data_IF_372945915584
#
_entry.id   IF_372945915584
#
_cell.length_a   1.000
_cell.length_b   1.000
_cell.length_c   1.000
_cell.angle_alpha   90.00
_cell.angle_beta   90.00
_cell.angle_gamma   90.00
#
_symmetry.space_group_name_H-M   'P 1'
#
loop_
_entity.id
_entity.type
_entity.pdbx_description
1 polymer ?
#
# COMPACT_ATOMS: atom_id res chain seq x y z
N UNK A 1 1.70 -20.12 8.99
CA UNK A 1 2.48 -19.49 9.76
C UNK A 1 3.94 -20.13 10.05
N UNK A 2 5.00 -18.92 9.36
CA UNK A 2 6.40 -19.27 9.73
C UNK A 2 7.07 -19.32 10.99
N UNK A 3 7.06 -20.15 11.37
CA UNK A 3 8.08 -20.89 12.89
C UNK A 3 9.02 -19.45 12.88
N UNK A 4 9.35 -18.83 13.83
CA UNK A 4 10.13 -17.87 13.56
C UNK A 4 11.64 -18.49 14.29
N UNK A 5 12.76 -19.19 13.49
CA UNK A 5 13.79 -19.79 13.84
C UNK A 5 14.38 -19.21 15.01
N UNK A 6 14.36 -19.76 16.09
CA UNK A 6 15.68 -19.68 17.27
C UNK A 6 16.85 -20.05 17.22
N UNK A 7 17.65 -19.41 16.44
CA UNK A 7 19.36 -19.68 16.34
C UNK A 7 20.09 -20.23 17.61
N UNK A 8 19.02 -19.69 18.81
CA UNK A 8 20.10 -19.37 19.86
C UNK A 8 20.26 -21.00 20.82
N UNK A 9 19.76 -21.84 20.64
CA UNK A 9 19.43 -23.15 21.44
C UNK A 9 20.57 -24.12 20.52
N UNK A 10 20.65 -23.85 18.77
CA UNK A 10 21.70 -24.63 18.38
C UNK A 10 23.02 -24.52 18.15
N UNK A 11 23.64 -25.92 18.12
CA UNK A 11 25.49 -25.35 18.49
C UNK A 11 26.00 -25.22 16.97
N UNK A 12 25.49 -25.97 16.13
CA UNK A 12 25.59 -25.94 14.39
C UNK A 12 24.90 -25.51 13.74
N UNK A 13 25.00 -24.80 12.31
CA UNK A 13 23.87 -24.40 11.41
C UNK A 13 24.03 -25.63 10.53
N UNK A 14 22.99 -26.35 9.99
CA UNK A 14 23.21 -27.08 8.91
C UNK A 14 22.81 -26.95 7.78
N UNK A 15 23.19 -28.38 6.36
CA UNK A 15 22.73 -27.62 5.24
C UNK A 15 21.16 -27.26 5.29
N UNK A 16 20.15 -27.65 6.18
CA UNK A 16 18.82 -27.54 5.96
C UNK A 16 18.67 -26.49 6.81
N UNK A 17 19.04 -25.92 7.71
CA UNK A 17 18.61 -24.39 8.83
C UNK A 17 19.35 -23.64 7.52
N UNK A 18 19.98 -23.51 6.63
CA UNK A 18 20.35 -22.28 5.60
C UNK A 18 19.45 -22.92 4.69
N UNK A 19 18.82 -23.74 4.28
CA UNK A 19 17.54 -23.93 3.12
C UNK A 19 16.31 -23.59 4.02
N UNK A 20 16.13 -23.76 5.44
CA UNK A 20 15.08 -22.75 5.90
C UNK A 20 14.98 -21.79 6.12
N UNK A 21 16.19 -21.13 6.25
CA UNK A 21 16.09 -19.49 6.27
C UNK A 21 16.35 -19.36 4.55
N UNK A 22 16.64 -19.60 3.93
CA UNK A 22 16.72 -19.22 2.31
C UNK A 22 14.70 -19.22 2.53
N UNK A 23 13.76 -20.45 2.93
CA UNK A 23 12.54 -20.24 2.66
C UNK A 23 11.73 -19.30 3.49
N UNK A 24 12.45 -19.13 4.53
CA UNK A 24 11.90 -17.66 5.40
C UNK A 24 12.23 -16.23 4.60
N UNK A 25 13.15 -16.35 3.88
CA UNK A 25 13.73 -14.79 2.97
C UNK A 25 13.41 -14.63 1.76
N UNK A 26 12.54 -16.24 1.37
CA UNK A 26 11.79 -15.72 0.20
C UNK A 26 9.96 -15.39 0.41
N UNK A 27 9.36 -16.18 1.70
CA UNK A 27 8.50 -15.61 1.93
C UNK A 27 8.09 -14.21 2.58
N UNK A 28 9.50 -13.86 2.84
CA UNK A 28 9.50 -12.31 3.11
C UNK A 28 9.57 -11.46 2.03
N UNK A 29 10.15 -12.08 0.67
CA UNK A 29 10.64 -11.24 -0.11
C UNK A 29 9.63 -11.19 -1.33
N UNK A 30 8.82 -12.17 -1.13
CA UNK A 30 7.30 -12.43 -2.19
C UNK A 30 8.05 -12.69 -3.58
N UNK A 31 9.38 -13.35 -3.59
CA UNK A 31 9.96 -13.89 -4.43
C UNK A 31 10.19 -15.18 -4.56
N UNK A 32 9.66 -16.16 -4.53
CA UNK A 32 10.00 -17.76 -4.54
C UNK A 32 11.48 -17.97 -5.26
N UNK A 33 11.64 -16.82 -6.99
CA UNK A 33 12.47 -17.36 -7.56
C UNK A 33 13.98 -17.06 -6.91
N UNK A 34 13.84 -16.12 -6.32
CA UNK A 34 15.41 -15.51 -5.38
C UNK A 34 16.14 -16.73 -4.61
N UNK A 35 15.26 -17.54 -4.12
CA UNK A 35 15.93 -18.61 -2.94
C UNK A 35 16.15 -19.65 -3.83
N UNK A 36 15.51 -19.88 -4.74
CA UNK A 36 15.98 -20.85 -5.73
C UNK A 36 17.12 -20.89 -6.32
N UNK A 37 17.77 -19.18 -6.86
CA UNK A 37 18.31 -18.74 -7.24
C UNK A 37 19.57 -19.23 -6.66
N UNK A 38 19.58 -18.31 -5.32
CA UNK A 38 20.49 -19.03 -4.11
C UNK A 38 21.01 -19.74 -3.55
N UNK A 39 19.79 -20.87 -3.48
CA UNK A 39 20.55 -22.11 -3.15
C UNK A 39 21.17 -22.86 -4.85
N UNK A 40 20.77 -22.94 -5.57
CA UNK A 40 21.23 -23.00 -6.67
C UNK A 40 22.68 -22.49 -6.93
N UNK A 41 22.78 -21.29 -6.16
CA UNK A 41 24.25 -20.48 -6.81
C UNK A 41 25.22 -21.22 -5.55
N UNK A 42 24.31 -21.63 -4.44
CA UNK A 42 25.52 -22.50 -3.14
C UNK A 42 25.95 -23.73 -4.01
N UNK A 43 25.20 -24.47 -4.59
CA UNK A 43 25.62 -25.53 -4.60
C UNK A 43 26.40 -25.69 -6.08
N UNK A 44 27.16 -24.74 -6.83
CA UNK A 44 27.95 -24.75 -7.87
C UNK A 44 29.30 -24.82 -7.55
N UNK A 45 30.19 -25.19 -8.51
CA UNK A 45 31.70 -25.63 -8.38
C UNK A 45 32.23 -23.75 -7.78
N UNK A 46 33.26 -23.87 -7.40
CA UNK A 46 33.88 -22.59 -6.76
C UNK A 46 33.86 -21.77 -7.83
N UNK A 47 34.54 -21.96 -8.83
CA UNK A 47 34.58 -21.15 -10.55
C UNK A 47 33.58 -20.13 -10.50
N UNK A 48 32.68 -20.80 -10.68
CA UNK A 48 30.80 -20.53 -10.91
C UNK A 48 30.21 -19.53 -10.12
N UNK A 49 30.71 -20.20 -9.02
CA UNK A 49 29.85 -19.53 -7.69
C UNK A 49 30.47 -18.00 -7.65
N UNK A 50 31.80 -18.09 -7.99
CA UNK A 50 32.52 -16.47 -7.69
C UNK A 50 32.40 -15.77 -8.91
N UNK A 51 32.03 -16.08 -9.88
CA UNK A 51 31.17 -15.52 -10.99
C UNK A 51 30.15 -15.11 -11.23
N UNK A 52 29.01 -15.96 -10.59
CA UNK A 52 27.57 -15.53 -10.29
C UNK A 52 27.21 -14.61 -8.94
N UNK A 53 28.01 -15.26 -7.94
CA UNK A 53 27.80 -14.25 -6.42
C UNK A 53 27.34 -13.06 -6.59
N UNK A 54 27.98 -12.13 -7.09
CA UNK A 54 28.43 -10.80 -6.63
C UNK A 54 27.45 -10.11 -7.40
N UNK A 55 26.54 -10.52 -8.60
CA UNK A 55 25.11 -9.86 -9.70
C UNK A 55 23.87 -10.84 -8.82
N UNK A 56 23.77 -11.72 -8.14
CA UNK A 56 23.00 -12.62 -7.31
C UNK A 56 22.59 -11.37 -6.13
N UNK A 57 23.94 -11.53 -5.12
CA UNK A 57 23.92 -10.78 -4.21
C UNK A 57 23.21 -8.78 -4.38
N UNK A 58 24.13 -8.39 -5.30
CA UNK A 58 23.56 -7.37 -5.99
C UNK A 58 22.03 -6.92 -6.02
N UNK A 59 21.62 -8.12 -6.41
CA UNK A 59 20.37 -7.91 -7.12
C UNK A 59 19.07 -8.30 -5.72
N UNK A 60 19.44 -8.93 -4.85
CA UNK A 60 18.76 -9.40 -3.98
C UNK A 60 19.22 -8.19 -2.86
N UNK A 61 20.18 -7.42 -2.37
CA UNK A 61 20.23 -6.48 -1.75
C UNK A 61 19.16 -5.11 -2.58
N UNK A 62 19.49 -5.13 -3.73
CA UNK A 62 18.30 -3.84 -4.30
C UNK A 62 17.05 -4.22 -4.07
N UNK A 63 16.44 -5.57 -4.41
CA UNK A 63 14.94 -6.14 -3.71
C UNK A 63 14.40 -5.88 -2.24
N UNK A 64 15.12 -5.82 -1.31
CA UNK A 64 15.30 -5.57 -0.28
C UNK A 64 15.42 -3.73 0.16
N UNK A 65 15.62 -3.03 -0.61
CA UNK A 65 15.47 -1.84 -0.30
C UNK A 65 13.90 -1.45 -1.26
N UNK A 66 13.52 -2.32 -1.82
CA UNK A 66 12.04 -1.94 -2.14
C UNK A 66 11.25 -1.80 -1.11
N UNK A 67 10.21 -0.76 -1.44
CA UNK A 67 9.30 -0.44 -0.38
C UNK A 67 8.36 -1.33 0.37
N UNK A 68 7.58 -2.36 -1.04
CA UNK A 68 7.19 -3.55 -0.74
C UNK A 68 7.53 -4.31 0.31
N UNK A 69 8.76 -4.56 -0.04
CA UNK A 69 9.66 -5.55 0.98
C UNK A 69 9.64 -4.79 2.34
N UNK A 70 10.30 -3.87 2.61
CA UNK A 70 10.38 -3.08 3.66
C UNK A 70 8.91 -3.33 4.60
N UNK A 71 7.71 -3.01 3.76
CA UNK A 71 6.12 -2.97 4.61
C UNK A 71 6.01 -4.21 4.58
N UNK A 72 6.44 -5.44 4.27
CA UNK A 72 5.95 -6.56 4.34
C UNK A 72 6.50 -7.45 5.59
N UNK A 73 8.25 -6.76 6.05
CA UNK A 73 9.03 -6.81 7.00
C UNK A 73 8.31 -6.34 8.22
N UNK A 74 7.83 -5.15 8.55
CA UNK A 74 6.92 -4.38 9.22
C UNK A 74 6.32 -4.95 9.28
N UNK A 75 4.68 -5.60 8.50
CA UNK A 75 3.62 -6.49 8.72
C UNK A 75 4.19 -7.96 9.78
N UNK A 76 5.10 -8.37 9.30
CA UNK A 76 5.36 -10.05 9.76
C UNK A 76 5.90 -9.61 11.45
N UNK A 77 6.91 -8.53 11.39
CA UNK A 77 7.41 -8.23 12.55
C UNK A 77 6.18 -7.54 13.49
N UNK A 78 5.28 -7.36 13.06
CA UNK A 78 3.78 -6.98 14.15
C UNK A 78 3.12 -8.32 14.35
N UNK A 79 2.89 -8.96 13.60
CA UNK A 79 2.62 -9.91 13.55
C UNK A 79 2.49 -11.51 14.29
N UNK A 80 3.54 -10.91 14.40
CA UNK A 80 4.39 -12.31 15.50
C UNK A 80 4.54 -11.90 17.11
N UNK A 81 4.65 -10.57 16.69
CA UNK A 81 4.79 -10.38 18.55
C UNK A 81 6.27 -10.28 18.86
N UNK A 82 7.39 -10.58 17.76
CA UNK A 82 8.71 -10.63 17.94
C UNK A 82 8.82 -8.98 17.96
N UNK A 83 10.03 -8.89 18.80
CA UNK A 83 10.75 -7.17 18.67
C UNK A 83 12.01 -7.36 17.66
N UNK A 84 11.69 -5.99 16.75
CA UNK A 84 12.99 -5.61 15.76
C UNK A 84 14.41 -6.20 16.30
N UNK A 85 14.37 -5.34 17.87
CA UNK A 85 15.45 -6.12 18.65
C UNK A 85 15.88 -7.32 18.39
N UNK A 86 15.10 -8.35 18.51
CA UNK A 86 14.99 -9.76 19.61
C UNK A 86 15.77 -10.36 17.63
N UNK A 87 15.12 -9.83 16.41
CA UNK A 87 15.64 -10.52 15.06
C UNK A 87 16.54 -9.81 14.35
N UNK A 88 17.16 -8.65 15.25
CA UNK A 88 18.48 -8.03 14.67
C UNK A 88 19.20 -9.19 15.22
N UNK A 89 19.30 -9.25 16.65
CA UNK A 89 20.22 -10.19 17.66
C UNK A 89 20.57 -11.50 16.89
N UNK A 90 19.01 -11.99 16.69
CA UNK A 90 19.04 -13.66 15.76
C UNK A 90 19.97 -13.04 14.34
N UNK A 91 19.88 -12.71 13.73
CA UNK A 91 20.68 -12.23 12.61
C UNK A 91 22.48 -12.15 12.39
N UNK A 92 22.73 -11.38 13.78
CA UNK A 92 23.82 -11.12 14.49
C UNK A 92 24.62 -12.34 14.90
N UNK A 93 23.68 -13.24 15.64
CA UNK A 93 24.29 -14.30 15.60
C UNK A 93 24.13 -15.45 14.70
N UNK A 94 23.44 -15.59 13.57
CA UNK A 94 23.30 -16.14 12.14
C UNK A 94 24.59 -15.70 11.93
N UNK A 95 25.16 -14.66 11.63
CA UNK A 95 26.55 -13.94 10.97
C UNK A 95 27.78 -15.05 12.11
N UNK A 96 27.78 -15.54 13.50
CA UNK A 96 29.00 -15.91 14.01
C UNK A 96 28.85 -17.40 13.51
N UNK A 97 27.78 -17.79 13.53
CA UNK A 97 27.71 -19.57 12.80
C UNK A 97 27.94 -19.94 12.15
N UNK A 98 27.56 -18.58 10.48
CA UNK A 98 28.15 -19.13 9.43
C UNK A 98 29.60 -19.57 9.00
N UNK A 99 30.39 -18.92 10.56
CA UNK A 99 31.53 -19.51 10.35
C UNK A 99 32.09 -21.19 10.62
N UNK A 100 30.90 -21.25 11.35
CA UNK A 100 31.26 -23.11 11.68
C UNK A 100 30.22 -23.64 10.80
N UNK A 101 29.44 -23.65 9.70
CA UNK A 101 29.33 -24.42 8.55
C UNK A 101 30.70 -25.44 8.09
N UNK A 102 30.00 -26.43 8.16
CA UNK A 102 30.70 -27.20 7.14
C UNK A 102 30.73 -27.75 6.07
N UNK A 103 31.37 -27.84 5.05
CA UNK A 103 31.20 -28.13 3.36
C UNK A 103 31.21 -26.69 2.71
N UNK A 104 31.22 -25.77 3.00
CA UNK A 104 31.47 -24.51 2.60
C UNK A 104 32.98 -23.69 2.85
N UNK A 105 32.77 -23.21 1.27
CA UNK A 105 34.17 -22.49 0.91
C UNK A 105 34.26 -21.48 1.94
N UNK A 106 35.48 -20.16 2.37
CA UNK A 106 35.35 -19.03 3.12
C UNK A 106 34.70 -18.17 2.29
N UNK A 107 34.48 -18.09 0.62
CA UNK A 107 33.69 -17.04 -0.47
C UNK A 107 32.38 -17.45 -0.29
N UNK A 108 31.81 -18.55 -0.21
CA UNK A 108 30.32 -18.88 -0.04
C UNK A 108 29.82 -18.54 1.54
N UNK A 109 30.56 -18.65 2.68
CA UNK A 109 30.91 -18.10 3.77
C UNK A 109 30.68 -16.41 3.78
N UNK A 110 31.47 -15.89 3.82
CA UNK A 110 31.53 -14.45 3.36
C UNK A 110 29.99 -13.74 2.71
N UNK A 111 29.98 -14.61 1.30
CA UNK A 111 28.46 -14.46 0.50
C UNK A 111 27.35 -14.10 1.45
N UNK A 112 27.27 -15.31 2.38
CA UNK A 112 25.80 -15.97 3.59
C UNK A 112 26.03 -14.78 4.44
N UNK A 113 26.94 -14.69 4.43
CA UNK A 113 27.09 -13.30 5.77
C UNK A 113 26.60 -12.00 5.64
N UNK A 114 27.04 -11.53 4.25
CA UNK A 114 26.77 -10.48 3.37
C UNK A 114 25.19 -9.94 2.98
N UNK A 115 24.51 -11.14 2.37
CA UNK A 115 23.13 -11.44 2.61
C UNK A 115 22.76 -11.66 4.02
N UNK A 116 22.43 -11.88 5.23
CA UNK A 116 22.50 -11.52 6.62
C UNK A 116 22.39 -10.45 6.97
N UNK A 117 23.43 -10.18 6.83
CA UNK A 117 23.85 -8.41 7.26
C UNK A 117 22.91 -7.27 6.51
N UNK A 118 22.65 -7.41 5.03
CA UNK A 118 21.79 -7.18 3.95
C UNK A 118 20.48 -7.11 4.89
N UNK A 119 20.15 -8.29 5.37
CA UNK A 119 18.57 -8.45 6.05
C UNK A 119 18.19 -8.05 7.34
N UNK A 120 19.77 -7.90 8.14
CA UNK A 120 19.36 -7.11 9.43
C UNK A 120 19.36 -5.62 9.36
N UNK A 121 20.08 -5.19 8.01
CA UNK A 121 19.96 -3.26 8.45
C UNK A 121 18.58 -3.45 7.16
N UNK A 122 18.23 -4.17 6.75
CA UNK A 122 17.14 -3.65 5.94
C UNK A 122 15.61 -3.71 7.28
N UNK A 123 15.75 -4.90 8.12
CA UNK A 123 14.69 -4.78 9.36
C UNK A 123 14.91 -3.46 10.09
N UNK A 124 16.56 -3.49 10.86
CA UNK A 124 17.27 -1.98 11.54
C UNK A 124 16.14 -0.97 10.92
N UNK A 125 16.46 -0.72 9.36
CA UNK A 125 15.46 0.23 9.08
C UNK A 125 13.99 0.10 9.11
N UNK A 126 13.67 -0.92 8.92
CA UNK A 126 12.32 -1.05 9.11
C UNK A 126 11.62 -0.60 10.43
N UNK A 127 12.56 -0.74 11.55
CA UNK A 127 12.15 -0.22 12.89
C UNK A 127 11.37 1.07 13.23
N UNK A 128 11.99 1.82 12.56
CA UNK A 128 11.01 3.14 12.42
C UNK A 128 10.00 3.51 12.03
N UNK A 129 9.98 2.55 11.14
CA UNK A 129 8.40 2.46 10.07
C UNK A 129 7.90 1.54 10.83
N UNK A 130 7.77 0.15 11.74
CA UNK A 130 7.10 -0.56 12.08
C UNK A 130 5.94 -0.54 13.16
N UNK A 131 6.90 0.73 14.18
CA UNK A 131 6.10 1.30 15.09
C UNK A 131 4.79 2.40 14.57
N UNK A 132 4.73 2.73 13.61
CA UNK A 132 4.13 3.62 12.60
C UNK A 132 2.80 3.00 12.38
N UNK A 133 3.27 1.52 11.60
CA UNK A 133 2.09 0.76 11.36
C UNK A 133 0.96 0.43 12.11
N UNK A 134 -0.11 0.61 11.88
CA UNK A 134 -1.76 0.28 11.99
C UNK A 134 -2.39 -1.12 11.26
N UNK A 135 -2.03 -2.20 12.34
CA UNK A 135 -2.69 -3.03 11.44
C UNK A 135 -4.35 -3.50 11.30
N UNK A 136 -4.64 -3.30 10.07
CA UNK A 136 -6.11 -3.76 9.40
C UNK A 136 -6.48 -4.41 8.75
N UNK A 137 -7.25 -5.54 9.42
CA UNK A 137 -7.47 -6.26 8.65
C UNK A 137 -8.53 -6.57 7.55
N UNK A 138 -8.19 -7.32 6.79
CA UNK A 138 -9.27 -6.73 5.46
C UNK A 138 -9.89 -7.95 4.73
N UNK A 139 -11.11 -8.19 3.98
CA UNK A 139 -11.56 -9.25 2.92
C UNK A 139 -11.50 -8.49 1.58
N UNK A 140 -10.97 -9.38 0.56
CA UNK A 140 -11.65 -9.76 -0.90
C UNK A 140 -13.44 -10.10 -0.50
N UNK A 141 -14.03 -9.43 -1.07
CA UNK A 141 -15.27 -9.93 -1.13
C UNK A 141 -15.95 -9.97 -2.59
N UNK A 142 -15.01 -9.31 -3.43
CA UNK A 142 -15.05 -10.01 -5.14
C UNK A 142 -14.17 -10.54 -5.83
N UNK A 143 -14.16 -11.23 -6.41
CA UNK A 143 -12.90 -11.68 -7.23
C UNK A 143 -12.44 -11.04 -8.19
N UNK A 144 -11.23 -10.80 -8.30
CA UNK A 144 -9.81 -9.81 -9.14
C UNK A 144 -10.00 -8.28 -8.02
N UNK A 145 -10.74 -8.13 -7.07
CA UNK A 145 -10.39 -7.36 -5.97
C UNK A 145 -8.92 -7.00 -5.16
N UNK A 146 -8.13 -5.61 -5.39
CA UNK A 146 -6.54 -5.69 -5.38
C UNK A 146 -6.50 -4.91 -3.71
N UNK A 147 -5.68 -5.03 -3.23
CA UNK A 147 -5.35 -4.87 -1.72
C UNK A 147 -4.82 -3.11 -2.17
N UNK A 148 -5.29 -2.22 -1.20
CA UNK A 148 -4.41 -0.90 -1.11
C UNK A 148 -2.84 -1.04 -1.24
N UNK A 149 -2.11 0.02 -2.07
CA UNK A 149 -0.93 -0.12 -2.16
C UNK A 149 -0.37 1.12 -2.06
N UNK A 150 0.54 1.24 -1.03
CA UNK A 150 1.14 2.58 -1.18
C UNK A 150 2.69 2.61 -2.52
N UNK A 151 2.52 3.83 -2.93
CA UNK A 151 3.25 3.26 -4.08
C UNK A 151 4.85 4.18 -4.05
N UNK A 152 4.92 4.81 -2.50
CA UNK A 152 6.48 5.03 -1.77
C UNK A 152 6.21 4.93 -0.80
N UNK A 153 7.11 4.67 0.30
CA UNK A 153 7.37 4.16 1.83
C UNK A 153 6.81 5.47 2.02
N UNK A 154 6.80 6.92 1.99
CA UNK A 154 6.70 7.81 2.64
C UNK A 154 5.34 8.77 1.68
N UNK A 155 4.57 7.84 1.15
CA UNK A 155 2.94 7.86 0.81
C UNK A 155 2.32 7.95 1.77
N UNK A 156 1.11 9.25 1.81
CA UNK A 156 0.36 8.82 2.59
C UNK A 156 -1.00 8.15 2.51
N UNK A 157 -0.96 8.28 1.20
CA UNK A 157 -1.75 7.53 0.18
C UNK A 157 -2.30 5.99 -0.59
N UNK A 158 -2.86 5.25 -0.39
CA UNK A 158 -2.68 3.89 -0.86
C UNK A 158 -3.41 3.73 -2.18
N UNK A 159 -3.02 3.50 -2.96
CA UNK A 159 -3.82 3.43 -4.62
C UNK A 159 -5.29 2.56 -4.55
N UNK A 160 -5.95 3.04 -4.70
CA UNK A 160 -7.23 2.21 -4.61
C UNK A 160 -7.79 1.53 -6.24
N UNK A 161 -8.06 0.59 -7.23
CA UNK A 161 -7.81 -0.27 -8.07
C UNK A 161 -9.43 -0.44 -8.61
N UNK A 162 -10.08 -0.33 -9.92
CA UNK A 162 -10.94 -0.62 -10.21
C UNK A 162 -11.27 -2.11 -10.41
N UNK A 163 -11.97 -2.73 -9.90
CA UNK A 163 -12.63 -3.97 -10.41
C UNK A 163 -12.91 -4.13 -11.81
N UNK A 164 -13.76 -3.60 -12.55
CA UNK A 164 -14.03 -3.45 -13.62
C UNK A 164 -14.40 -2.46 -14.76
N UNK A 165 -14.28 -2.24 -15.88
CA UNK A 165 -14.35 -0.81 -16.90
C UNK A 165 -15.72 -0.06 -16.24
N UNK A 166 -15.65 1.25 -16.30
CA UNK A 166 -16.82 2.21 -16.36
C UNK A 166 -16.49 3.17 -16.97
N UNK A 167 -17.84 3.54 -17.38
CA UNK A 167 -18.07 5.00 -18.34
C UNK A 167 -19.00 5.83 -17.17
N UNK A 168 -18.45 7.42 -17.38
CA UNK A 168 -19.44 7.73 -16.17
C UNK A 168 -19.32 9.25 -17.43
N UNK A 169 -21.14 9.10 -17.37
CA UNK A 169 -21.29 10.50 -18.53
C UNK A 169 -21.46 11.62 -17.98
N UNK A 170 -21.26 12.46 -18.91
CA UNK A 170 -21.18 14.12 -18.05
C UNK A 170 -22.08 14.62 -16.79
N UNK A 171 -22.51 15.26 -15.60
CA UNK A 171 -23.38 15.19 -14.75
C UNK A 171 -23.81 13.63 -13.90
N UNK A 172 -23.04 12.48 -14.86
CA UNK A 172 -23.22 11.48 -14.07
C UNK A 172 -22.56 11.03 -12.38
N UNK A 173 -23.25 10.65 -11.61
CA UNK A 173 -22.54 10.01 -10.18
C UNK A 173 -22.86 8.50 -10.29
N UNK A 174 -21.86 7.88 -10.23
CA UNK A 174 -21.81 6.41 -10.05
C UNK A 174 -20.84 5.93 -8.75
N UNK A 175 -21.24 4.73 -8.25
CA UNK A 175 -20.85 4.16 -6.90
C UNK A 175 -20.08 3.19 -7.31
N UNK A 176 -18.81 3.00 -7.27
CA UNK A 176 -17.69 1.90 -7.90
C UNK A 176 -16.94 1.08 -6.80
N UNK A 177 -17.79 0.07 -7.17
CA UNK A 177 -17.37 -1.05 -5.42
C UNK A 177 -15.71 -0.99 -5.99
N UNK A 178 -14.99 -1.63 -4.58
CA UNK A 178 -13.44 -2.00 -4.90
C UNK A 178 -13.45 -3.23 -4.63
N UNK A 179 -14.19 -3.85 -4.00
CA UNK A 179 -14.22 -5.92 -3.66
C UNK A 179 -13.58 -5.72 -2.04
N UNK A 180 -13.48 -4.74 -1.18
CA UNK A 180 -12.96 -4.87 -0.35
C UNK A 180 -13.49 -4.75 0.65
N UNK A 181 -13.69 -4.99 2.11
CA UNK A 181 -13.91 -4.55 3.39
C UNK A 181 -13.24 -4.48 4.43
N UNK A 182 -13.27 -3.98 5.49
CA UNK A 182 -11.86 -3.55 6.41
C UNK A 182 -12.48 -3.77 7.82
N UNK A 183 -11.82 -3.94 8.36
CA UNK A 183 -12.16 -4.05 10.12
C UNK A 183 -10.95 -2.94 10.90
N UNK A 184 -11.69 -1.55 10.83
CA UNK A 184 -10.79 -0.42 11.19
C UNK A 184 -10.84 -0.96 12.74
N UNK A 185 -9.15 -0.33 13.29
CA UNK A 185 -9.09 -0.12 14.83
C UNK A 185 -9.89 1.14 15.17
N UNK A 186 -10.57 1.08 16.55
CA UNK A 186 -11.16 2.04 16.86
C UNK A 186 -9.88 3.18 17.34
N UNK A 187 -10.40 4.45 16.99
CA UNK A 187 -9.41 5.58 17.20
C UNK A 187 -8.81 5.84 15.62
N UNK A 188 -9.02 5.42 14.54
CA UNK A 188 -8.79 5.63 13.11
C UNK A 188 -10.16 5.61 12.37
N UNK A 189 -10.18 5.87 11.12
CA UNK A 189 -10.67 5.94 9.85
C UNK A 189 -10.06 5.98 8.72
N UNK A 190 -10.65 5.29 7.48
CA UNK A 190 -10.24 5.37 6.50
C UNK A 190 -10.93 6.44 5.47
N UNK A 191 -10.36 7.40 4.43
CA UNK A 191 -10.75 8.58 3.97
C UNK A 191 -10.43 7.94 2.31
N UNK A 192 -11.61 7.95 2.38
CA UNK A 192 -11.46 8.48 0.33
C UNK A 192 -11.07 9.41 -0.05
N UNK A 193 -9.69 9.23 -1.11
CA UNK A 193 -9.81 10.98 -1.64
C UNK A 193 -9.28 10.87 -3.22
N UNK A 194 -9.52 12.18 -3.89
CA UNK A 194 -9.11 12.00 -5.32
C UNK A 194 -7.82 11.63 -5.67
N UNK A 195 -7.21 11.23 -6.98
CA UNK A 195 -5.72 11.12 -7.83
C UNK A 195 -5.69 12.46 -7.72
N UNK A 196 -4.61 13.41 -7.54
CA UNK A 196 -4.54 14.62 -8.10
C UNK A 196 -4.30 13.94 -10.12
N UNK A 197 -3.62 13.47 -10.40
CA UNK A 197 -3.48 12.93 -11.94
C UNK A 197 -4.76 12.73 -12.45
N UNK A 198 -5.47 12.30 -12.00
CA UNK A 198 -7.39 12.20 -12.46
C UNK A 198 -7.92 13.10 -12.39
N UNK A 199 -8.08 14.27 -11.51
CA UNK A 199 -8.69 14.95 -11.34
C UNK A 199 -8.04 16.84 -12.55
N UNK A 200 -6.42 15.72 -12.81
CA UNK A 200 -6.04 16.69 -13.96
C UNK A 200 -6.28 16.92 -14.71
N UNK A 201 -6.68 15.44 -15.32
CA UNK A 201 -6.66 15.18 -16.83
C UNK A 201 -7.66 14.69 -17.42
N UNK A 202 -8.70 14.52 -16.17
CA UNK A 202 -10.53 14.22 -16.24
C UNK A 202 -11.54 15.13 -15.40
N UNK A 203 -12.50 15.68 -15.56
CA UNK A 203 -13.65 15.88 -14.69
C UNK A 203 -14.42 14.78 -13.66
N UNK A 204 -13.74 13.61 -13.79
CA UNK A 204 -14.10 13.03 -12.51
C UNK A 204 -13.38 13.66 -11.16
N UNK A 205 -14.46 13.13 -10.26
CA UNK A 205 -14.13 13.71 -8.55
C UNK A 205 -14.74 12.50 -7.95
N UNK A 206 -14.02 12.56 -6.70
CA UNK A 206 -14.40 11.97 -5.54
C UNK A 206 -15.94 12.69 -4.58
N UNK A 207 -17.17 12.68 -5.22
CA UNK A 207 -18.16 13.10 -4.89
C UNK A 207 -18.23 13.68 -3.22
N UNK A 208 -18.04 13.00 -2.17
CA UNK A 208 -18.13 13.40 -0.99
C UNK A 208 -16.82 13.39 -0.53
N UNK A 209 -15.84 13.93 -0.96
CA UNK A 209 -13.89 13.78 -0.43
C UNK A 209 -13.75 14.99 0.36
N UNK A 210 -13.29 14.65 1.52
CA UNK A 210 -12.81 13.10 2.02
C UNK A 210 -14.27 12.30 2.53
N UNK A 211 -14.10 10.94 1.39
CA UNK A 211 -14.97 9.80 1.69
C UNK A 211 -14.14 9.48 3.46
N UNK A 212 -15.54 9.54 4.34
CA UNK A 212 -15.40 8.90 5.92
C UNK A 212 -15.76 7.18 5.91
N UNK A 213 -14.98 6.75 5.83
CA UNK A 213 -14.77 5.08 6.53
C UNK A 213 -14.76 5.19 7.73
N UNK A 214 -15.98 4.86 8.61
CA UNK A 214 -16.03 4.48 9.87
C UNK A 214 -15.23 3.23 10.60
N UNK A 215 -14.53 3.20 11.52
CA UNK A 215 -14.13 1.72 12.27
C UNK A 215 -15.20 1.16 12.34
N UNK A 216 -16.72 0.93 12.74
CA UNK A 216 -17.31 0.50 12.89
C UNK A 216 -18.46 0.18 11.85
N UNK A 217 -17.97 -0.03 10.59
CA UNK A 217 -18.37 -0.04 8.65
C UNK A 217 -17.44 -1.30 8.78
N UNK A 218 -18.48 -2.07 8.30
CA UNK A 218 -18.26 -3.87 7.60
C UNK A 218 -18.72 -4.05 6.42
N UNK A 219 -19.38 -3.27 5.62
CA UNK A 219 -19.75 -3.41 4.22
C UNK A 219 -18.85 -3.28 3.35
N UNK A 220 -18.53 -3.23 2.09
CA UNK A 220 -18.23 -3.44 1.23
C UNK A 220 -17.87 -2.29 0.54
N UNK A 221 -16.56 -1.41 0.81
CA UNK A 221 -16.06 -0.23 0.24
C UNK A 221 -16.01 0.38 -0.95
N UNK A 222 -17.19 1.30 -1.50
CA UNK A 222 -17.24 2.09 -2.53
C UNK A 222 -17.09 3.20 -2.65
N UNK A 223 -16.57 3.66 -3.78
CA UNK A 223 -16.06 5.13 -4.29
C UNK A 223 -17.49 5.67 -5.24
N UNK A 224 -17.60 6.78 -4.59
CA UNK A 224 -18.56 7.51 -4.98
C UNK A 224 -18.14 8.55 -6.28
N UNK A 225 -18.31 8.46 -7.47
CA UNK A 225 -17.84 8.96 -8.48
C UNK A 225 -18.19 9.68 -9.33
N UNK A 226 -17.99 11.31 -9.61
CA UNK A 226 -18.82 12.29 -10.64
C UNK A 226 -17.89 12.71 -11.48
N UNK A 227 -18.44 12.62 -12.46
CA UNK A 227 -18.58 13.49 -14.09
C UNK A 227 -18.96 15.23 -14.03
N UNK A 228 -18.01 15.87 -13.29
CA UNK A 228 -18.16 16.94 -13.11
C UNK A 228 -18.19 17.84 -14.60
N UNK A 229 -17.89 16.78 -15.21
CA UNK A 229 -18.50 17.98 -17.03
C UNK A 229 -19.56 18.37 -17.07
N UNK A 230 -20.43 19.71 -17.93
CA UNK A 230 -21.64 19.75 -17.75
C UNK A 230 -22.05 19.61 -19.12
N UNK A 231 -23.36 18.73 -19.03
CA UNK A 231 -23.47 18.43 -20.24
C UNK A 231 -24.10 19.04 -21.08
N UNK A 232 -24.08 19.02 -22.49
CA UNK A 232 -24.39 20.15 -23.34
C UNK A 232 -25.52 19.51 -24.24
N UNK A 233 -26.88 20.47 -24.21
CA UNK A 233 -27.69 20.48 -24.66
C UNK A 233 -27.93 21.32 -26.00
N UNK A 234 -27.86 19.84 -26.63
CA UNK A 234 -28.39 20.71 -28.35
C UNK A 234 -29.57 20.37 -28.68
N UNK A 235 -30.32 21.54 -29.12
CA UNK A 235 -31.90 21.51 -29.44
C UNK A 235 -32.04 21.47 -30.75
N UNK A 236 -32.08 20.88 -31.37
CA UNK A 236 -33.18 21.16 -32.72
C UNK A 236 -34.31 20.78 -33.19
N UNK A 237 -34.72 21.72 -34.10
CA UNK A 237 -35.92 21.47 -34.37
C UNK A 237 -36.33 20.75 -36.14
N UNK A 238 -37.49 19.99 -35.84
CA UNK A 238 -37.73 19.36 -37.03
C UNK A 238 -39.21 19.70 -37.14
N UNK A 239 -39.66 19.73 -38.21
CA UNK A 239 -41.17 19.81 -38.24
C UNK A 239 -41.42 18.52 -39.30
N UNK A 240 -42.89 17.79 -38.61
CA UNK A 240 -43.42 16.78 -39.17
C UNK A 240 -44.18 16.94 -40.73
N UNK A 241 -44.44 16.28 -41.91
CA UNK A 241 -45.65 16.40 -42.68
C UNK A 241 -46.93 17.54 -42.37
N UNK A 242 -47.13 17.69 -41.28
CA UNK A 242 -48.21 18.42 -40.54
C UNK A 242 -48.02 19.93 -40.54
N UNK A 243 -46.49 20.24 -40.49
CA UNK A 243 -46.01 21.29 -40.07
C UNK A 243 -45.95 21.55 -38.48
N UNK A 244 -46.29 20.45 -37.60
CA UNK A 244 -45.80 20.64 -36.10
C UNK A 244 -44.29 20.67 -36.15
N UNK A 245 -43.44 21.09 -34.84
CA UNK A 245 -42.34 20.75 -34.58
C UNK A 245 -42.43 19.92 -33.62
N UNK A 246 -41.44 18.95 -34.49
CA UNK A 246 -40.68 18.31 -33.76
C UNK A 246 -39.25 18.42 -32.59
N UNK A 247 -39.30 18.43 -31.54
CA UNK A 247 -37.99 18.92 -31.01
C UNK A 247 -37.34 17.71 -30.35
N UNK A 248 -36.23 17.79 -31.07
CA UNK A 248 -35.14 16.82 -30.61
C UNK A 248 -33.86 17.45 -29.78
N UNK A 249 -33.97 16.71 -28.64
CA UNK A 249 -32.76 17.52 -27.73
C UNK A 249 -31.82 16.23 -27.70
N UNK A 250 -30.24 16.52 -28.08
CA UNK A 250 -29.30 15.63 -27.65
C UNK A 250 -28.59 15.96 -26.65
N UNK A 251 -28.13 14.86 -25.47
CA UNK A 251 -27.26 15.72 -24.80
C UNK A 251 -26.17 15.63 -25.16
N UNK A 252 -24.81 15.97 -24.94
CA UNK A 252 -23.65 15.61 -25.44
C UNK A 252 -22.61 16.01 -24.75
N UNK A 253 -21.28 15.66 -24.12
CA UNK A 253 -20.57 16.27 -23.68
C UNK A 253 -19.40 15.08 -23.16
N UNK A 254 -18.22 15.41 -22.66
CA UNK A 254 -17.04 14.45 -22.84
C UNK A 254 -17.28 13.09 -21.15
N UNK A 255 -17.57 11.64 -22.07
CA UNK A 255 -17.53 10.72 -21.10
C UNK A 255 -16.09 10.48 -20.53
N UNK A 256 -16.27 9.98 -19.48
CA UNK A 256 -14.50 9.48 -19.08
C UNK A 256 -15.07 8.11 -18.63
N UNK A 257 -13.51 7.54 -18.34
CA UNK A 257 -13.76 6.28 -18.91
C UNK A 257 -12.68 5.79 -17.00
N UNK A 258 -13.32 4.67 -16.51
CA UNK A 258 -12.18 4.27 -15.56
C UNK A 258 -12.06 2.29 -15.91
N UNK A 259 -10.89 2.18 -16.78
CA UNK A 259 -10.31 1.04 -16.99
C UNK A 259 -10.33 -0.06 -15.74
N UNK A 260 -11.08 -1.56 -15.94
CA UNK A 260 -10.24 -2.57 -15.34
C UNK A 260 -9.13 -2.60 -14.54
N UNK A 261 -8.33 -2.47 -13.76
CA UNK A 261 -6.99 -2.31 -12.52
C UNK A 261 -6.69 -1.17 -12.89
N UNK A 262 -7.16 -0.02 -12.85
CA UNK A 262 -6.76 1.26 -13.32
C UNK A 262 -7.17 1.77 -11.51
N UNK A 263 -5.68 2.33 -11.49
CA UNK A 263 -5.68 3.12 -10.04
C UNK A 263 -6.71 4.35 -9.92
N UNK A 264 -7.81 4.72 -9.47
CA UNK A 264 -9.19 5.38 -9.69
C UNK A 264 -9.35 6.24 -8.69
N UNK A 265 -9.14 6.16 -7.59
CA UNK A 265 -9.01 6.69 -6.25
C UNK A 265 -7.62 6.84 -5.29
N UNK A 266 -7.51 7.06 -4.05
CA UNK A 266 -6.83 6.63 -3.28
C UNK A 266 -7.48 6.62 -1.55
N UNK A 267 -6.93 5.58 -0.18
CA UNK A 267 -7.22 5.31 0.58
C UNK A 267 -6.08 5.76 1.57
N UNK A 268 -6.71 6.77 2.62
CA UNK A 268 -6.05 7.45 3.45
C UNK A 268 -6.13 6.55 4.88
N UNK A 269 -5.33 6.26 5.79
CA UNK A 269 -5.47 6.17 6.95
C UNK A 269 -4.92 7.47 7.78
N UNK A 270 -6.34 8.06 8.83
CA UNK A 270 -6.54 8.79 9.83
C UNK A 270 -7.13 8.33 10.97
N UNK A 271 -6.16 9.54 12.15
CA UNK A 271 -6.64 9.15 13.96
C UNK A 271 -7.85 9.86 14.22
N UNK A 272 -8.62 9.57 14.77
CA UNK A 272 -10.14 9.86 14.98
C UNK A 272 -10.17 10.40 16.32
N UNK A 273 -9.64 11.41 17.18
CA UNK A 273 -9.86 11.83 18.32
C UNK A 273 -11.53 12.20 18.57
N UNK A 274 -11.92 11.63 19.50
CA UNK A 274 -13.51 12.26 19.77
C UNK A 274 -13.35 13.29 20.68
N UNK A 275 -13.94 14.64 20.23
CA UNK A 275 -14.68 15.34 20.75
C UNK A 275 -15.41 15.61 21.52
N UNK A 276 -15.55 16.10 22.56
CA UNK A 276 -16.22 16.61 23.92
C UNK A 276 -16.69 18.11 23.73
N UNK A 277 -17.76 17.64 24.03
CA UNK A 277 -18.14 19.44 23.90
C UNK A 277 -19.17 19.50 25.54
N UNK A 278 -18.94 20.53 25.97
CA UNK A 278 -19.34 20.89 26.89
C UNK A 278 -19.80 22.54 26.79
N UNK A 279 -20.80 23.03 27.31
CA UNK A 279 -21.26 23.99 27.19
C UNK A 279 -20.57 25.25 28.33
N UNK A 280 -20.41 26.22 27.60
CA UNK A 280 -19.86 27.90 28.41
C UNK A 280 -20.80 28.94 27.99
N UNK A 281 -20.67 29.75 28.73
CA UNK A 281 -21.35 31.18 28.82
C UNK A 281 -20.57 31.86 27.63
N UNK A 282 -19.71 31.77 27.48
CA UNK A 282 -18.86 32.60 26.38
C UNK A 282 -17.58 31.86 26.45
N UNK A 283 -17.59 31.21 24.77
CA UNK A 283 -15.85 30.92 24.29
C UNK A 283 -15.09 32.40 24.15
N UNK A 284 -13.59 32.09 24.76
CA UNK A 284 -12.34 32.53 25.23
C UNK A 284 -11.80 33.22 23.80
N UNK A 285 -12.34 34.40 23.71
CA UNK A 285 -11.33 35.63 22.43
C UNK A 285 -9.52 35.77 22.23
N UNK A 286 -8.95 34.60 23.23
CA UNK A 286 -7.85 35.01 23.38
C UNK A 286 -6.45 34.66 21.75
N UNK A 287 -7.11 34.57 20.75
CA UNK A 287 -6.52 34.33 19.85
C UNK A 287 -6.46 35.79 18.81
N UNK A 288 -5.39 36.08 18.20
CA UNK A 288 -5.10 37.13 17.64
C UNK A 288 -6.31 36.73 16.48
N UNK A 289 -7.21 36.15 15.80
CA UNK A 289 -7.95 35.90 15.08
C UNK A 289 -9.37 36.19 15.55
N UNK A 290 -9.43 36.16 16.56
CA UNK A 290 -10.82 36.02 17.05
C UNK A 290 -11.97 35.74 16.40
N UNK A 291 -13.17 36.75 16.23
CA UNK A 291 -14.03 36.34 15.47
C UNK A 291 -13.68 36.54 13.65
N UNK A 292 -12.77 36.86 12.95
CA UNK A 292 -12.35 36.77 12.16
C UNK A 292 -12.51 35.80 10.65
N UNK A 293 -13.49 36.27 9.72
CA UNK A 293 -13.59 34.91 9.15
C UNK A 293 -13.62 35.47 7.43
N UNK A 294 -14.09 34.48 6.36
CA UNK A 294 -14.56 35.19 5.31
C UNK A 294 -13.38 36.03 4.70
N UNK A 295 -12.25 35.93 4.79
CA UNK A 295 -10.80 36.86 4.10
C UNK A 295 -11.16 38.33 4.83
N UNK A 296 -11.21 37.92 6.18
CA UNK A 296 -10.65 39.53 7.17
C UNK A 296 -9.15 39.87 6.81
N UNK A 297 -8.45 38.63 6.65
CA UNK A 297 -7.20 39.16 6.69
C UNK A 297 -6.80 39.35 5.22
N UNK A 298 -7.35 39.85 4.22
CA UNK A 298 -7.22 39.86 2.81
C UNK A 298 -7.10 38.93 1.55
N UNK A 299 -6.87 39.50 0.55
CA UNK A 299 -6.81 38.76 -0.35
C UNK A 299 -5.59 38.87 -1.14
N UNK A 300 -4.50 39.82 -0.47
CA UNK A 300 -3.60 40.14 -0.55
C UNK A 300 -1.96 40.05 0.91
#
# INVERSE_FOLDING_TARGET
MAEIFDFSTQKKITKEDVHQLSSIMGELSGKEDTLEAIGGLLNLPEDKFALLAPGVLDSYLRSLNNTNTRLLFAQAINANGATVEDMIQNFAQLGQKIDTLEGFSAQKKDFLKQLANGLANCISETQGIAKKYIQIPYEKCREGARMPEYAHIDDSGMDLYALEDYTIHPGETKLIPTGLKFAIPNGYELQIRPKSGRCLKTKLRVANTPATIDAGFRGEVCVIIENVEAPIQDITYEFDDNGHPIITSILHGADHYIHKGEKFAQLVLAEVPKANFYLVNKVMEDTERADGGFGSTGLK
#
